data_IF_140432822824
#
_entry.id   IF_140432822824
#
_cell.length_a   1.000
_cell.length_b   1.000
_cell.length_c   1.000
_cell.angle_alpha   90.00
_cell.angle_beta   90.00
_cell.angle_gamma   90.00
#
_symmetry.space_group_name_H-M   'P 1'
#
loop_
_entity.id
_entity.type
_entity.pdbx_description
1 polymer ?
#
# COMPACT_ATOMS: atom_id res chain seq x y z
N UNK A 1 24.73 -49.10 30.50
CA UNK A 1 25.19 -47.95 29.39
C UNK A 1 24.24 -47.76 28.57
N UNK A 2 24.14 -46.32 28.01
CA UNK A 2 23.74 -45.78 27.38
C UNK A 2 22.00 -46.06 26.57
N UNK A 3 21.05 -44.88 27.33
CA UNK A 3 20.23 -44.41 26.88
C UNK A 3 20.49 -43.46 25.35
N UNK A 4 19.62 -44.24 24.31
CA UNK A 4 19.67 -43.34 23.09
C UNK A 4 18.38 -42.32 23.01
N UNK A 5 18.34 -41.22 23.28
CA UNK A 5 17.59 -40.21 22.81
C UNK A 5 17.04 -40.09 21.27
N UNK A 6 15.71 -40.14 20.34
CA UNK A 6 15.43 -40.03 19.73
C UNK A 6 15.60 -38.29 19.22
N UNK A 7 16.22 -37.52 18.57
CA UNK A 7 16.29 -36.20 18.45
C UNK A 7 15.67 -35.97 16.92
N UNK A 8 14.46 -35.49 16.62
CA UNK A 8 13.29 -35.22 15.86
C UNK A 8 14.19 -34.00 15.74
N UNK A 9 15.15 -34.01 14.43
CA UNK A 9 15.47 -32.59 13.50
C UNK A 9 14.34 -31.62 13.10
N UNK A 10 13.73 -31.04 13.76
CA UNK A 10 12.50 -30.25 12.76
C UNK A 10 13.56 -29.55 12.11
N UNK A 11 13.65 -29.71 10.73
CA UNK A 11 13.83 -28.39 9.41
C UNK A 11 13.48 -27.57 9.48
N UNK A 12 13.90 -26.50 9.51
CA UNK A 12 13.43 -25.33 9.20
C UNK A 12 13.75 -24.89 7.79
N UNK A 13 12.75 -25.10 7.30
CA UNK A 13 12.94 -24.23 5.26
C UNK A 13 12.99 -23.24 5.35
N UNK A 14 13.98 -22.50 5.60
CA UNK A 14 14.34 -21.69 5.10
C UNK A 14 14.10 -21.02 3.64
N UNK A 15 12.91 -20.33 2.98
CA UNK A 15 12.71 -20.13 1.87
C UNK A 15 13.69 -19.40 1.02
N UNK A 16 14.33 -19.59 0.82
CA UNK A 16 15.18 -18.46 -0.26
C UNK A 16 14.35 -17.43 -1.30
N UNK A 17 14.30 -16.78 -1.45
CA UNK A 17 13.93 -15.79 -2.84
C UNK A 17 14.06 -16.41 -4.47
N UNK A 18 12.93 -16.77 -4.54
CA UNK A 18 13.42 -17.51 -6.30
C UNK A 18 12.73 -17.12 -7.43
N UNK A 19 13.99 -16.40 -7.68
CA UNK A 19 14.12 -15.92 -8.84
C UNK A 19 14.25 -17.38 -10.03
N UNK A 20 13.46 -17.65 -10.89
CA UNK A 20 12.81 -19.42 -11.65
C UNK A 20 13.07 -18.64 -12.99
N UNK A 21 13.85 -17.84 -13.27
CA UNK A 21 14.54 -17.63 -15.10
C UNK A 21 15.61 -16.74 -14.99
N UNK A 22 16.26 -16.77 -16.65
CA UNK A 22 16.85 -15.39 -16.96
C UNK A 22 15.52 -14.26 -17.33
N UNK A 23 16.14 -13.26 -16.77
CA UNK A 23 14.95 -12.13 -16.89
C UNK A 23 14.05 -11.68 -15.40
N UNK A 24 13.97 -12.62 -14.82
CA UNK A 24 13.42 -12.32 -12.95
C UNK A 24 13.93 -11.95 -12.48
N UNK A 25 13.52 -10.80 -11.68
CA UNK A 25 14.43 -10.41 -10.44
C UNK A 25 13.39 -10.84 -8.74
N UNK A 26 14.48 -10.50 -8.21
CA UNK A 26 14.06 -11.38 -6.90
C UNK A 26 13.45 -10.52 -6.12
N UNK A 27 12.36 -11.62 -5.51
CA UNK A 27 10.84 -10.84 -5.17
C UNK A 27 10.94 -11.03 -3.79
N UNK A 28 11.43 -10.02 -2.60
CA UNK A 28 11.44 -10.85 -1.11
C UNK A 28 10.57 -10.05 -0.20
N UNK A 29 9.63 -11.40 -0.18
CA UNK A 29 8.68 -11.89 0.90
C UNK A 29 8.96 -11.80 2.01
N UNK A 30 9.66 -10.58 2.59
CA UNK A 30 10.43 -10.26 3.71
C UNK A 30 10.48 -8.31 4.29
N UNK A 31 9.84 -7.90 5.25
CA UNK A 31 10.01 -6.26 5.47
C UNK A 31 11.05 -6.10 5.53
N UNK A 32 12.38 -6.62 6.18
CA UNK A 32 13.62 -6.17 6.43
C UNK A 32 13.88 -6.04 4.96
N UNK A 33 13.57 -6.16 3.39
CA UNK A 33 14.42 -5.94 2.64
C UNK A 33 13.87 -3.92 2.58
N UNK A 34 12.79 -4.07 2.86
CA UNK A 34 12.23 -2.26 2.88
C UNK A 34 12.76 -1.83 4.03
N UNK A 35 13.33 -2.42 5.06
CA UNK A 35 13.72 -1.73 6.18
C UNK A 35 15.48 -1.32 5.88
N UNK A 36 15.93 -2.17 5.17
CA UNK A 36 17.44 -1.97 4.48
C UNK A 36 17.33 -0.55 3.57
N UNK A 37 16.60 -0.56 2.75
CA UNK A 37 16.13 0.67 2.05
C UNK A 37 15.63 1.62 2.27
N UNK A 38 14.74 2.04 3.21
CA UNK A 38 14.27 3.10 4.25
C UNK A 38 15.03 4.40 4.02
N UNK A 39 16.36 4.34 4.26
CA UNK A 39 17.27 5.44 3.97
C UNK A 39 17.60 6.14 2.65
N UNK A 40 17.00 4.97 1.86
CA UNK A 40 17.14 5.61 0.31
C UNK A 40 16.06 6.10 -0.07
N UNK A 41 15.21 6.70 0.08
CA UNK A 41 13.79 7.10 -0.49
C UNK A 41 13.51 7.32 -1.89
N UNK A 42 15.05 8.11 -2.28
CA UNK A 42 15.09 8.51 -4.02
C UNK A 42 14.97 7.35 -4.35
N UNK A 43 15.68 6.45 -4.37
CA UNK A 43 16.43 4.54 -4.92
C UNK A 43 14.29 4.34 -5.08
N UNK A 44 14.26 4.08 -6.48
CA UNK A 44 12.87 3.55 -6.83
C UNK A 44 13.25 1.88 -6.71
N UNK A 45 12.30 0.67 -5.65
CA UNK A 45 12.53 -0.80 -5.77
C UNK A 45 13.00 -1.48 -7.18
N UNK A 46 13.28 -2.31 -7.14
CA UNK A 46 13.91 -3.17 -8.48
C UNK A 46 12.13 -3.41 -8.98
N UNK A 47 12.76 -3.29 -10.91
CA UNK A 47 11.11 -3.35 -11.62
C UNK A 47 10.34 -2.23 -11.58
N UNK A 48 10.56 -1.08 -10.98
CA UNK A 48 9.89 -0.12 -11.21
C UNK A 48 10.72 0.99 -11.31
N UNK A 49 9.70 2.47 -12.01
CA UNK A 49 9.96 3.45 -12.96
C UNK A 49 11.43 3.17 -14.23
N UNK A 50 11.29 1.93 -14.78
CA UNK A 50 12.45 1.97 -15.58
C UNK A 50 12.04 2.82 -17.10
N UNK A 51 13.16 3.33 -17.04
CA UNK A 51 12.64 4.07 -18.82
C UNK A 51 12.68 3.64 -20.01
N UNK A 52 12.71 2.71 -19.89
CA UNK A 52 12.42 1.44 -21.49
C UNK A 52 11.56 0.78 -21.42
N UNK A 53 10.75 0.83 -20.30
CA UNK A 53 9.41 -0.34 -20.62
C UNK A 53 8.21 0.57 -21.14
N UNK A 54 7.29 -0.38 -21.82
CA UNK A 54 6.46 0.05 -22.50
C UNK A 54 4.84 -1.39 -22.22
N UNK A 55 3.78 -0.43 -22.04
CA UNK A 55 2.84 -1.66 -21.77
C UNK A 55 2.79 -2.79 -23.32
N UNK A 56 2.24 -3.80 -22.55
CA UNK A 56 1.89 -5.00 -23.86
C UNK A 56 0.39 -4.65 -23.92
N UNK A 57 0.39 -5.60 -24.87
CA UNK A 57 -1.28 -5.92 -24.92
C UNK A 57 -2.39 -6.32 -24.01
N UNK A 58 -1.26 -7.69 -23.57
CA UNK A 58 -1.66 -8.07 -22.09
C UNK A 58 -1.77 -7.49 -21.23
N UNK A 59 -1.02 -6.39 -20.82
CA UNK A 59 -0.99 -5.36 -19.56
C UNK A 59 -1.07 -4.21 -20.69
N UNK A 60 -2.32 -3.50 -20.53
CA UNK A 60 -1.92 -2.02 -21.77
C UNK A 60 -1.68 -1.11 -20.73
N UNK A 61 -2.01 -1.34 -19.44
CA UNK A 61 -2.09 0.02 -18.59
C UNK A 61 -0.49 0.24 -17.61
N UNK A 62 0.30 1.45 -17.49
CA UNK A 62 1.05 1.43 -16.65
C UNK A 62 0.35 0.70 -14.87
N UNK A 63 0.99 0.49 -14.16
CA UNK A 63 0.75 0.74 -12.68
C UNK A 63 1.12 1.10 -11.92
N UNK A 64 0.76 2.54 -10.85
CA UNK A 64 1.24 3.30 -10.07
C UNK A 64 1.16 2.85 -8.40
N UNK A 65 1.99 1.93 -7.79
CA UNK A 65 2.23 2.33 -6.45
C UNK A 65 2.36 3.57 -5.21
N UNK A 66 1.27 3.64 -4.30
CA UNK A 66 1.56 4.59 -3.67
C UNK A 66 1.49 4.00 -2.22
N UNK A 67 2.89 4.83 -1.81
CA UNK A 67 3.62 4.20 -0.64
C UNK A 67 2.76 4.84 0.88
N UNK A 68 2.52 4.14 1.93
CA UNK A 68 2.19 4.52 3.05
C UNK A 68 2.55 5.60 3.50
N UNK A 69 1.72 6.32 4.63
CA UNK A 69 2.00 7.27 5.53
C UNK A 69 3.59 7.23 6.03
N UNK A 70 4.03 8.47 6.40
CA UNK A 70 5.58 8.04 7.21
C UNK A 70 6.56 7.46 6.49
N UNK A 71 6.37 6.26 4.99
CA UNK A 71 6.84 5.48 4.67
C UNK A 71 7.76 6.54 3.13
N UNK A 72 8.25 5.38 2.08
CA UNK A 72 8.41 6.17 1.22
C UNK A 72 7.82 4.72 -0.28
N UNK A 73 8.52 5.15 -1.18
CA UNK A 73 8.90 4.06 -2.17
C UNK A 73 9.74 3.10 -2.25
N UNK A 74 10.67 3.26 -1.49
CA UNK A 74 11.95 2.18 -1.44
C UNK A 74 11.89 1.64 -0.48
N UNK A 75 10.40 1.68 0.26
CA UNK A 75 10.18 0.85 1.88
C UNK A 75 9.80 0.04 1.27
N UNK A 76 8.03 0.90 0.57
CA UNK A 76 6.96 0.02 0.46
C UNK A 76 6.96 -0.90 -0.44
N UNK A 77 7.82 -1.07 -1.28
CA UNK A 77 7.52 -1.60 -2.40
C UNK A 77 8.76 -2.72 -3.36
N UNK A 78 9.93 -3.04 -1.98
CA UNK A 78 10.72 -3.90 -2.40
C UNK A 78 10.46 -5.34 -2.58
N UNK A 79 9.22 -5.88 -2.15
CA UNK A 79 8.55 -7.15 -2.71
C UNK A 79 7.34 -6.83 -4.41
N UNK A 80 6.48 -5.90 -4.05
CA UNK A 80 5.39 -5.46 -5.02
C UNK A 80 5.65 -5.29 -6.11
N UNK A 81 6.80 -4.17 -6.75
CA UNK A 81 7.44 -4.01 -7.58
C UNK A 81 8.10 -4.57 -8.81
N UNK A 82 8.67 -5.63 -8.32
CA UNK A 82 9.66 -6.90 -8.98
C UNK A 82 8.35 -7.57 -9.03
N UNK A 83 7.41 -8.32 -8.11
CA UNK A 83 6.84 -9.08 -8.41
C UNK A 83 5.74 -8.72 -9.46
N UNK A 84 5.10 -7.72 -9.69
CA UNK A 84 4.22 -7.36 -11.15
C UNK A 84 5.08 -7.05 -11.93
N UNK A 85 6.92 -6.48 -12.07
CA UNK A 85 7.46 -6.99 -12.98
C UNK A 85 7.42 -7.90 -13.93
N UNK A 86 7.60 -9.19 -12.58
CA UNK A 86 7.82 -10.42 -13.00
C UNK A 86 6.95 -11.02 -13.55
N UNK A 87 5.61 -10.34 -13.64
CA UNK A 87 4.02 -10.67 -14.51
C UNK A 87 3.84 -9.51 -15.18
N UNK A 88 5.26 -9.06 -16.10
CA UNK A 88 4.69 -8.37 -17.75
C UNK A 88 4.14 -6.95 -16.76
N UNK A 89 3.89 -6.50 -16.02
CA UNK A 89 3.57 -4.80 -15.92
C UNK A 89 4.38 -4.41 -16.41
N UNK A 90 3.87 -2.62 -16.24
CA UNK A 90 4.86 -1.75 -16.27
C UNK A 90 4.67 -1.01 -14.83
N UNK A 91 5.47 -1.46 -14.18
CA UNK A 91 5.33 -0.55 -12.97
C UNK A 91 6.03 0.64 -12.35
N UNK A 92 5.32 1.66 -11.93
CA UNK A 92 5.94 2.57 -11.36
C UNK A 92 5.91 3.47 -10.16
N UNK A 93 5.95 4.09 -9.38
CA UNK A 93 6.31 4.34 -7.84
C UNK A 93 6.51 5.87 -7.85
N UNK A 94 5.73 6.69 -6.99
CA UNK A 94 6.26 7.95 -6.40
C UNK A 94 6.57 8.14 -5.14
N UNK A 95 7.24 8.87 -4.59
CA UNK A 95 7.59 9.28 -3.29
C UNK A 95 6.17 10.99 -3.40
N UNK A 96 5.30 10.89 -2.64
CA UNK A 96 4.64 11.72 -1.96
C UNK A 96 4.44 12.47 -1.35
N UNK A 97 3.99 13.97 -1.15
CA UNK A 97 3.39 14.54 0.48
C UNK A 97 4.59 14.56 1.08
N UNK A 98 5.91 14.56 0.76
CA UNK A 98 7.08 15.48 1.56
C UNK A 98 6.91 16.39 2.60
N UNK A 99 6.92 16.57 3.25
CA UNK A 99 6.73 17.75 4.03
C UNK A 99 7.86 19.12 3.91
N UNK A 100 7.58 20.57 3.78
CA UNK A 100 8.24 21.57 3.71
C UNK A 100 9.22 21.58 4.52
N UNK A 101 9.77 21.02 5.86
CA UNK A 101 10.56 21.11 6.34
C UNK A 101 11.38 20.21 6.09
N UNK A 102 10.93 18.62 6.20
CA UNK A 102 11.53 17.56 5.75
C UNK A 102 12.62 17.63 4.25
N UNK A 103 12.96 18.65 4.15
CA UNK A 103 13.63 18.57 2.86
C UNK A 103 15.06 19.56 2.78
N UNK A 104 15.17 20.49 4.50
CA UNK A 104 16.21 20.52 4.94
C UNK A 104 17.23 19.83 6.17
N UNK A 105 16.32 18.86 6.33
CA UNK A 105 17.18 17.58 6.89
C UNK A 105 17.15 16.44 6.35
N UNK A 106 17.19 16.22 5.11
CA UNK A 106 16.99 15.07 4.25
C UNK A 106 16.49 13.66 5.29
N UNK A 107 15.09 14.00 5.79
CA UNK A 107 14.72 12.86 6.37
C UNK A 107 13.76 11.92 5.05
N UNK A 108 14.53 10.68 5.50
CA UNK A 108 13.71 9.33 4.74
C UNK A 108 12.50 9.33 4.13
N UNK A 109 11.26 9.70 5.46
CA UNK A 109 9.94 9.61 5.35
C UNK A 109 9.23 10.33 4.50
N UNK A 110 7.97 10.41 4.11
CA UNK A 110 7.14 10.82 2.77
C UNK A 110 5.81 10.69 3.64
N UNK A 111 4.80 11.14 2.51
CA UNK A 111 3.44 10.73 2.74
C UNK A 111 2.96 11.62 4.64
N UNK A 112 3.19 12.43 4.76
CA UNK A 112 2.79 13.34 6.34
C UNK A 112 2.79 14.72 5.59
N UNK A 113 2.92 15.15 4.47
CA UNK A 113 2.13 16.93 4.36
C UNK A 113 0.96 16.64 4.06
N UNK A 114 0.13 17.94 3.72
CA UNK A 114 -0.92 18.40 3.34
C UNK A 114 -1.74 17.49 2.45
N UNK A 115 -2.62 16.60 2.63
CA UNK A 115 -3.40 15.84 1.66
C UNK A 115 -3.71 16.35 -0.02
N UNK A 116 -4.71 17.50 0.29
CA UNK A 116 -4.88 18.02 -1.02
C UNK A 116 -3.38 18.14 -1.80
N UNK A 117 -2.41 19.18 -1.67
CA UNK A 117 -1.29 19.32 -2.10
C UNK A 117 -0.64 17.46 -2.83
N UNK A 118 -0.63 16.70 -1.84
CA UNK A 118 -0.31 14.86 -1.47
C UNK A 118 -1.21 14.67 -3.51
N UNK A 119 -2.31 14.96 -3.13
CA UNK A 119 -3.49 14.59 -4.26
C UNK A 119 -2.91 15.17 -5.37
N UNK A 120 -2.86 16.69 -5.61
CA UNK A 120 -2.39 17.14 -6.98
C UNK A 120 -0.73 16.47 -7.51
N UNK A 121 0.02 16.36 -6.26
CA UNK A 121 0.89 15.72 -6.66
C UNK A 121 0.72 14.08 -7.56
N UNK A 122 -0.03 13.10 -7.06
CA UNK A 122 -0.42 12.04 -7.85
C UNK A 122 -1.19 12.28 -9.08
N UNK A 123 -1.94 13.39 -8.83
CA UNK A 123 -2.74 13.95 -10.42
C UNK A 123 -1.79 14.34 -11.44
N UNK A 124 -0.94 14.71 -11.29
CA UNK A 124 0.48 14.91 -12.44
C UNK A 124 1.09 13.86 -12.27
N UNK A 125 1.57 13.31 -11.92
CA UNK A 125 1.97 11.83 -11.89
C UNK A 125 1.12 10.88 -13.06
N UNK A 126 -0.26 10.62 -12.62
CA UNK A 126 -0.99 9.73 -13.29
C UNK A 126 -0.99 10.42 -14.98
N UNK A 127 -1.07 11.67 -15.03
CA UNK A 127 -1.03 12.46 -16.27
C UNK A 127 0.19 12.48 -16.69
N UNK A 128 1.14 12.75 -16.42
CA UNK A 128 2.45 12.30 -17.10
C UNK A 128 2.62 10.84 -17.45
N UNK A 129 2.25 9.99 -16.60
CA UNK A 129 1.76 8.37 -17.06
C UNK A 129 1.32 7.78 -18.02
N UNK A 130 -0.03 8.48 -18.39
CA UNK A 130 -0.73 8.44 -18.98
C UNK A 130 -0.32 9.22 -20.93
N UNK A 131 0.52 10.80 -20.78
CA UNK A 131 1.00 10.92 -21.56
C UNK A 131 2.20 10.40 -22.00
N UNK A 132 2.83 9.93 -21.04
CA UNK A 132 4.59 8.76 -21.64
C UNK A 132 3.73 7.52 -22.50
N UNK A 133 3.11 6.82 -22.38
CA UNK A 133 2.46 5.83 -23.12
C UNK A 133 1.31 5.83 -23.53
N UNK A 134 0.30 7.15 -23.78
CA UNK A 134 -0.65 7.26 -25.24
C UNK A 134 -1.55 6.16 -24.40
N UNK A 135 -2.17 6.52 -22.91
CA UNK A 135 -3.40 5.67 -22.57
C UNK A 135 -4.47 6.75 -21.54
N UNK A 136 -5.32 6.45 -22.22
CA UNK A 136 -6.53 6.96 -21.15
C UNK A 136 -6.36 6.88 -19.97
N UNK A 137 -6.36 5.70 -19.12
CA UNK A 137 -6.18 5.50 -18.13
C UNK A 137 -5.08 4.47 -16.99
N UNK A 138 -4.46 4.66 -16.04
CA UNK A 138 -4.01 3.79 -15.21
C UNK A 138 -4.46 3.04 -14.41
N UNK A 139 -3.11 2.20 -13.71
CA UNK A 139 -3.69 1.00 -12.35
C UNK A 139 -3.38 2.10 -11.21
N UNK A 140 -3.95 1.82 -10.04
CA UNK A 140 -3.31 2.41 -8.92
C UNK A 140 -3.23 1.42 -7.75
N UNK A 141 -2.00 1.10 -7.14
CA UNK A 141 -1.96 0.06 -5.75
C UNK A 141 -1.65 0.79 -4.91
N UNK A 142 -2.44 0.95 -3.76
CA UNK A 142 -1.64 2.02 -2.53
C UNK A 142 -2.17 0.91 -1.52
N UNK A 143 -1.04 1.44 -0.65
CA UNK A 143 -0.94 0.84 0.98
C UNK A 143 -1.04 1.89 2.08
N UNK A 144 -1.82 1.74 2.55
CA UNK A 144 -2.48 2.57 4.12
C UNK A 144 -2.81 3.87 3.45
N UNK A 145 -1.93 5.04 4.19
CA UNK A 145 -2.06 6.14 3.62
C UNK A 145 -2.27 6.08 1.99
N UNK A 146 -1.27 5.61 1.32
CA UNK A 146 -1.27 5.90 0.16
C UNK A 146 -2.61 4.82 -0.87
N UNK A 147 -3.15 3.92 -0.12
CA UNK A 147 -4.03 2.98 -0.64
C UNK A 147 -5.70 4.17 -0.18
N UNK A 148 -5.53 4.42 1.12
CA UNK A 148 -6.77 5.03 1.61
C UNK A 148 -6.91 6.71 1.03
N UNK A 149 -6.43 7.34 2.26
CA UNK A 149 -6.84 8.85 2.03
C UNK A 149 -6.54 9.45 0.77
N UNK A 150 -5.15 9.29 0.45
CA UNK A 150 -4.32 9.65 -0.64
C UNK A 150 -5.32 9.54 -1.80
N UNK A 151 -5.49 8.26 -2.50
CA UNK A 151 -6.03 7.65 -3.36
C UNK A 151 -7.78 8.28 -3.47
N UNK A 152 -8.23 7.93 -2.27
CA UNK A 152 -9.14 7.93 -2.39
C UNK A 152 -9.38 10.00 -2.07
N UNK A 153 -9.05 10.82 -1.82
CA UNK A 153 -8.58 12.27 -2.17
C UNK A 153 -8.68 12.17 -3.69
N UNK A 154 -8.16 11.63 -4.43
CA UNK A 154 -7.34 11.93 -6.05
C UNK A 154 -9.19 11.53 -6.89
N UNK A 155 -9.52 10.69 -6.39
CA UNK A 155 -10.58 10.11 -7.28
C UNK A 155 -11.92 10.85 -6.83
N UNK A 156 -12.07 11.18 -5.09
CA UNK A 156 -13.56 11.56 -5.06
C UNK A 156 -13.24 13.04 -4.94
N UNK A 157 -12.34 13.98 -4.68
CA UNK A 157 -12.18 15.32 -4.42
C UNK A 157 -11.66 15.85 -5.62
N UNK A 158 -10.78 15.52 -6.02
CA UNK A 158 -10.19 15.89 -7.32
C UNK A 158 -10.82 15.33 -8.68
N UNK A 159 -12.09 14.58 -8.43
CA UNK A 159 -12.41 13.97 -9.49
C UNK A 159 -11.38 12.77 -10.47
N UNK A 160 -10.11 12.49 -9.97
CA UNK A 160 -9.45 12.08 -10.69
C UNK A 160 -10.38 10.72 -11.28
N UNK A 161 -11.10 10.27 -10.61
CA UNK A 161 -11.54 8.62 -11.27
C UNK A 161 -11.94 8.11 -12.89
N UNK A 162 -12.09 9.09 -13.63
CA UNK A 162 -12.12 8.98 -14.85
C UNK A 162 -10.42 8.17 -15.88
N UNK A 163 -9.96 8.92 -15.23
CA UNK A 163 -8.22 8.76 -15.34
C UNK A 163 -7.93 7.64 -14.69
N UNK A 164 -8.56 6.11 -14.05
CA UNK A 164 -7.90 5.25 -13.30
C UNK A 164 -9.03 4.33 -13.74
N UNK A 165 -8.51 2.81 -14.13
CA UNK A 165 -9.18 1.84 -14.43
C UNK A 165 -9.52 0.57 -13.08
N UNK A 166 -8.52 0.17 -12.18
CA UNK A 166 -8.17 -0.93 -11.29
C UNK A 166 -7.77 0.51 -10.38
N UNK A 167 -8.84 0.82 -9.32
CA UNK A 167 -8.34 1.11 -7.56
C UNK A 167 -7.92 0.10 -6.57
N UNK A 168 -6.95 0.26 -6.64
CA UNK A 168 -6.53 -1.71 -5.51
C UNK A 168 -5.92 -0.86 -4.33
N UNK A 169 -6.17 -1.12 -2.99
CA UNK A 169 -5.88 -0.81 -1.67
C UNK A 169 -5.99 -1.73 -0.77
N UNK A 170 -4.37 -1.88 -0.08
CA UNK A 170 -4.43 -2.89 0.57
C UNK A 170 -3.51 -2.07 2.07
N UNK A 171 -4.26 -2.37 3.17
CA UNK A 171 -4.83 -2.13 4.33
C UNK A 171 -4.69 -0.69 4.38
N UNK A 172 -5.94 -0.35 3.67
CA UNK A 172 -6.17 0.97 3.48
C UNK A 172 -6.95 1.96 4.59
N UNK A 173 -6.16 3.23 5.01
CA UNK A 173 -6.58 4.25 5.92
C UNK A 173 -8.29 4.98 5.60
N UNK A 174 -8.63 4.11 5.11
CA UNK A 174 -10.52 4.12 4.39
C UNK A 174 -10.80 4.96 5.58
N UNK A 175 -12.14 5.72 5.42
CA UNK A 175 -12.62 6.30 6.89
C UNK A 175 -11.90 6.95 8.15
N UNK A 176 -10.40 7.20 7.72
CA UNK A 176 -9.63 7.55 9.03
C UNK A 176 -8.99 6.30 9.81
N UNK A 177 -8.22 6.75 10.19
CA UNK A 177 -7.27 5.57 10.85
C UNK A 177 -8.02 5.99 12.96
N UNK A 178 -7.89 4.78 13.31
CA UNK A 178 -8.09 4.55 14.62
C UNK A 178 -6.92 5.20 15.43
N UNK A 179 -5.82 5.74 15.11
CA UNK A 179 -5.23 6.71 16.31
C UNK A 179 -5.79 7.17 17.12
N UNK A 180 -6.61 7.10 17.17
CA UNK A 180 -8.45 7.36 17.94
C UNK A 180 -8.18 7.03 19.63
N UNK A 181 -7.15 6.56 20.10
CA UNK A 181 -6.71 6.49 21.36
C UNK A 181 -5.68 7.12 21.85
N UNK A 182 -4.68 7.47 21.34
CA UNK A 182 -3.45 8.26 21.42
C UNK A 182 -4.10 9.69 21.01
N UNK A 183 -3.86 9.55 19.50
CA UNK A 183 -4.42 10.96 18.89
C UNK A 183 -5.72 11.36 19.60
N UNK A 184 -6.64 10.92 19.95
CA UNK A 184 -8.10 11.61 20.73
C UNK A 184 -7.40 12.05 21.92
N UNK A 185 -6.74 11.26 22.67
CA UNK A 185 -5.94 11.39 23.94
C UNK A 185 -5.33 12.74 24.09
N UNK A 186 -4.41 13.02 23.15
CA UNK A 186 -3.94 13.69 22.98
C UNK A 186 -4.25 15.11 22.66
N UNK A 187 -5.78 15.01 21.57
CA UNK A 187 -6.25 15.78 21.04
C UNK A 187 -7.22 16.80 22.16
N UNK A 188 -7.20 16.12 23.04
CA UNK A 188 -8.63 16.23 23.80
C UNK A 188 -7.78 16.59 25.34
N UNK A 189 -7.03 15.95 25.78
CA UNK A 189 -6.01 16.49 27.01
C UNK A 189 -5.19 17.27 27.01
N UNK A 190 -4.38 17.72 25.46
CA UNK A 190 -3.62 18.58 25.29
C UNK A 190 -3.62 19.68 24.09
N UNK A 191 -5.00 20.09 23.78
CA UNK A 191 -4.90 20.56 22.21
C UNK A 191 -4.21 21.41 21.91
N UNK A 192 -3.61 22.17 22.74
CA UNK A 192 -2.23 23.26 21.96
C UNK A 192 -1.36 22.87 21.48
N UNK A 193 -0.89 21.39 22.68
CA UNK A 193 0.45 20.84 21.96
C UNK A 193 0.00 20.34 20.77
N UNK A 194 -0.93 19.14 20.36
CA UNK A 194 -1.41 18.56 19.47
C UNK A 194 -1.67 19.62 18.13
N UNK A 195 -2.35 20.63 18.36
CA UNK A 195 -2.56 21.60 17.27
C UNK A 195 -1.03 22.19 16.52
N UNK A 196 -0.09 22.50 17.47
CA UNK A 196 0.99 22.96 17.17
C UNK A 196 1.40 21.85 16.58
N UNK A 197 2.38 20.55 16.91
CA UNK A 197 2.67 19.28 16.45
C UNK A 197 2.62 18.77 14.81
N UNK A 198 0.44 18.45 14.73
CA UNK A 198 0.37 18.12 14.19
C UNK A 198 -0.41 18.61 12.86
N UNK A 199 -0.78 19.99 13.07
CA UNK A 199 -0.83 20.92 11.71
C UNK A 199 0.24 21.56 11.19
N UNK A 200 1.06 21.73 12.35
CA UNK A 200 2.66 22.57 11.55
C UNK A 200 3.56 21.39 10.89
N UNK A 201 4.02 20.65 11.18
CA UNK A 201 4.65 19.23 10.98
C UNK A 201 4.23 18.24 10.16
N UNK A 202 2.91 17.71 10.80
CA UNK A 202 2.68 16.25 10.22
C UNK A 202 1.04 16.52 9.54
N UNK A 203 0.31 17.61 8.85
CA UNK A 203 -0.72 17.78 8.48
C UNK A 203 -1.94 16.71 8.39
N UNK A 204 -1.47 15.65 7.74
CA UNK A 204 -2.09 14.53 7.20
C UNK A 204 -2.54 14.12 8.61
N UNK A 205 -1.57 13.43 9.85
CA UNK A 205 -2.44 13.15 11.19
C UNK A 205 -3.42 13.78 11.34
N UNK A 206 -3.88 15.31 11.39
CA UNK A 206 -5.02 15.79 11.11
C UNK A 206 -5.99 15.72 10.51
N UNK A 207 -5.68 15.61 9.33
CA UNK A 207 -7.06 15.27 8.10
C UNK A 207 -7.08 13.53 8.04
N UNK A 208 -6.20 12.72 8.33
CA UNK A 208 -7.08 11.33 8.89
C UNK A 208 -7.41 10.93 9.74
N UNK A 209 -7.89 11.97 10.81
CA UNK A 209 -8.69 11.98 11.51
C UNK A 209 -9.87 11.28 11.62
N UNK A 210 -10.51 9.78 12.22
CA UNK A 210 -12.04 9.64 11.46
C UNK A 210 -13.33 10.49 11.92
N UNK A 211 -13.19 11.57 12.62
CA UNK A 211 -13.86 12.96 12.62
C UNK A 211 -13.40 13.88 12.15
N UNK A 212 -12.62 13.63 11.33
CA UNK A 212 -11.82 15.21 10.42
C UNK A 212 -12.91 15.58 9.04
N UNK A 213 -13.39 17.06 8.93
CA UNK A 213 -13.88 17.28 8.00
C UNK A 213 -13.10 16.99 6.84
N UNK A 214 -12.08 16.55 6.69
CA UNK A 214 -11.64 15.56 5.18
C UNK A 214 -12.00 14.03 5.20
N UNK A 215 -12.26 13.35 6.10
CA UNK A 215 -12.88 12.48 6.03
C UNK A 215 -14.58 12.75 5.59
N UNK A 216 -15.07 13.62 6.02
CA UNK A 216 -16.48 13.66 5.28
C UNK A 216 -16.37 14.46 3.81
N UNK A 217 -15.14 14.92 3.93
CA UNK A 217 -15.14 15.56 2.41
C UNK A 217 -15.10 14.65 1.23
N UNK A 218 -14.14 13.30 1.62
CA UNK A 218 -13.79 12.05 0.71
C UNK A 218 -14.94 11.57 0.91
N UNK A 219 -15.48 10.86 1.50
CA UNK A 219 -16.73 9.72 1.99
C UNK A 219 -18.24 10.30 2.18
N UNK A 220 -18.15 11.66 2.81
CA UNK A 220 -19.86 11.97 2.43
C UNK A 220 -20.63 12.25 1.47
N UNK A 221 -20.18 11.43 0.04
CA UNK A 221 -21.14 11.45 -0.97
C UNK A 221 -20.96 10.17 -1.55
N UNK A 222 -20.84 9.50 -0.80
CA UNK A 222 -20.36 7.51 -1.07
C UNK A 222 -18.79 7.72 -1.40
N UNK A 223 -18.25 6.43 -1.05
CA UNK A 223 -16.97 5.79 -1.12
C UNK A 223 -16.50 5.68 -2.76
N UNK A 224 -17.23 5.56 -3.30
CA UNK A 224 -16.97 5.41 -4.72
C UNK A 224 -17.62 6.20 -5.68
N UNK A 225 -16.84 5.79 -7.02
CA UNK A 225 -17.22 7.14 -8.57
C UNK A 225 -17.56 5.76 -9.07
N UNK A 226 -18.02 6.38 -10.51
CA UNK A 226 -18.14 5.25 -11.55
C UNK A 226 -17.42 5.33 -12.42
N UNK A 227 -16.85 4.14 -13.36
CA UNK A 227 -15.66 4.26 -13.57
C UNK A 227 -14.61 3.09 -13.29
N UNK A 228 -13.69 3.67 -12.54
CA UNK A 228 -13.33 2.52 -11.49
C UNK A 228 -13.68 1.32 -11.29
N UNK A 229 -13.00 0.45 -10.55
CA UNK A 229 -13.72 -1.05 -9.91
C UNK A 229 -12.34 -1.01 -8.86
N UNK A 230 -13.02 -1.21 -7.69
CA UNK A 230 -12.64 -0.67 -6.40
C UNK A 230 -12.00 -2.38 -5.37
N UNK A 231 -10.94 -2.32 -5.39
CA UNK A 231 -10.47 -3.48 -4.04
C UNK A 231 -10.06 -2.84 -3.15
N UNK A 232 -10.24 -3.80 -1.96
CA UNK A 232 -9.97 -3.49 -1.19
C UNK A 232 -9.25 -5.29 -0.43
N UNK A 233 -8.18 -5.07 0.08
CA UNK A 233 -7.35 -6.43 0.69
C UNK A 233 -6.90 -5.95 2.29
N UNK A 234 -7.55 -6.55 2.85
CA UNK A 234 -7.25 -6.24 4.40
C UNK A 234 -7.03 -7.12 5.42
N UNK A 235 -6.74 -6.86 6.30
CA UNK A 235 -6.41 -8.07 7.90
C UNK A 235 -7.36 -8.26 8.75
N UNK A 236 -7.22 -9.11 9.20
CA UNK A 236 -7.99 -8.45 10.53
C UNK A 236 -6.97 -8.43 11.61
N UNK A 237 -6.15 -8.56 11.93
CA UNK A 237 -4.99 -8.44 12.54
C UNK A 237 -4.31 -6.73 12.39
N UNK A 238 -4.91 -6.09 11.44
CA UNK A 238 -4.51 -4.66 11.34
C UNK A 238 -5.02 -4.56 12.76
N UNK A 239 -2.98 -3.72 13.29
CA UNK A 239 -3.22 -2.92 14.44
C UNK A 239 -2.98 -1.21 14.40
N UNK A 240 -3.67 -0.88 13.30
CA UNK A 240 -3.21 0.85 12.91
C UNK A 240 -4.35 1.12 12.32
N UNK A 241 -5.68 0.82 11.77
CA UNK A 241 -6.67 0.15 11.06
C UNK A 241 -7.94 -0.38 12.03
N UNK A 242 -8.78 0.27 13.09
CA UNK A 242 -9.09 -0.25 14.37
C UNK A 242 -10.53 0.72 14.34
N UNK A 243 -11.80 -0.52 13.91
CA UNK A 243 -11.96 -1.98 13.55
C UNK A 243 -11.40 -1.97 12.02
N UNK A 244 -10.49 -3.55 11.58
CA UNK A 244 -10.15 -2.95 10.18
C UNK A 244 -11.41 -3.10 8.91
N UNK A 245 -12.75 -3.81 9.76
CA UNK A 245 -13.73 -3.23 8.61
C UNK A 245 -13.78 -2.29 8.55
N UNK A 246 -13.52 -0.85 8.56
CA UNK A 246 -13.81 0.43 8.60
C UNK A 246 -12.42 1.29 7.87
N UNK A 247 -11.64 0.04 6.90
CA UNK A 247 -11.17 -0.03 5.72
C UNK A 247 -11.92 -0.62 4.27
N UNK A 248 -12.85 -1.05 4.82
CA UNK A 248 -13.79 -1.93 3.43
C UNK A 248 -14.66 -0.18 2.88
N UNK A 249 -15.03 -0.83 1.57
CA UNK A 249 -15.77 0.41 0.88
C UNK A 249 -16.89 -0.06 0.82
N UNK A 250 -17.77 0.98 0.58
CA UNK A 250 -19.49 0.48 -0.01
C UNK A 250 -19.51 0.96 -1.53
N UNK A 251 -20.03 0.20 -2.27
CA UNK A 251 -20.45 0.82 -3.80
C UNK A 251 -20.64 -0.85 -4.45
N UNK A 252 -21.48 -0.61 -5.45
CA UNK A 252 -21.55 -1.48 -6.82
C UNK A 252 -20.62 -2.16 -7.31
N UNK A 253 -19.28 -1.28 -7.21
CA UNK A 253 -17.76 -1.63 -7.96
C UNK A 253 -16.91 -2.01 -7.01
N UNK A 254 -16.98 -2.40 -5.82
CA UNK A 254 -16.30 -2.80 -5.06
C UNK A 254 -16.01 -4.78 -4.31
N UNK A 255 -14.80 -4.60 -4.59
CA UNK A 255 -14.61 -6.08 -3.75
C UNK A 255 -13.71 -6.16 -2.39
N UNK A 256 -14.27 -6.54 -1.55
CA UNK A 256 -13.44 -6.29 -0.04
C UNK A 256 -12.77 -7.75 -0.04
N UNK A 257 -11.52 -8.11 0.39
CA UNK A 257 -10.98 -9.34 0.67
C UNK A 257 -10.24 -8.73 1.73
N UNK A 258 -10.64 -10.06 2.84
CA UNK A 258 -10.16 -10.27 4.19
C UNK A 258 -8.52 -11.83 3.65
N UNK A 259 -8.02 -11.18 4.41
CA UNK A 259 -6.55 -12.08 4.00
C UNK A 259 -7.02 -13.59 4.55
N UNK A 260 -7.67 -13.73 5.57
CA UNK A 260 -8.19 -14.94 6.42
C UNK A 260 -9.19 -15.50 6.48
N UNK A 261 -10.44 -15.01 5.18
CA UNK A 261 -11.07 -15.55 4.22
C UNK A 261 -10.45 -17.05 3.62
N UNK A 262 -10.88 -17.76 4.04
CA UNK A 262 -9.58 -19.49 3.51
C UNK A 262 -8.89 -19.29 3.36
N UNK A 263 -8.18 -18.67 4.31
CA UNK A 263 -6.39 -18.23 4.98
C UNK A 263 -6.55 -18.42 6.26
N UNK A 264 -7.31 -19.04 7.80
CA UNK A 264 -6.74 -18.43 8.70
C UNK A 264 -5.27 -18.81 9.41
N UNK A 265 -4.25 -19.14 8.62
CA UNK A 265 -2.80 -19.14 9.06
C UNK A 265 -2.00 -17.85 8.32
N UNK A 266 -2.68 -16.83 7.66
CA UNK A 266 -2.06 -15.37 7.63
C UNK A 266 -2.22 -14.23 8.48
N UNK A 267 -1.56 -14.45 9.25
CA UNK A 267 -1.18 -13.33 10.16
C UNK A 267 -0.22 -12.35 9.67
N UNK A 268 -0.31 -11.83 8.86
CA UNK A 268 0.34 -10.91 8.57
C UNK A 268 -0.31 -9.27 8.95
N UNK A 269 0.12 -8.52 9.52
CA UNK A 269 -0.26 -7.30 10.46
C UNK A 269 -0.14 -5.90 9.48
N UNK A 270 -0.89 -4.58 9.76
CA UNK A 270 -0.74 -3.56 8.41
C UNK A 270 0.54 -3.17 8.08
N UNK A 271 2.23 -3.48 8.65
CA UNK A 271 3.38 -3.42 8.03
C UNK A 271 3.60 -4.37 7.56
N UNK A 272 3.45 -5.98 7.72
CA UNK A 272 3.91 -6.75 7.16
C UNK A 272 3.07 -7.22 6.31
N UNK A 273 1.70 -6.88 5.79
CA UNK A 273 0.85 -7.09 4.65
C UNK A 273 1.27 -6.77 3.29
N UNK A 274 2.04 -5.71 2.95
CA UNK A 274 2.47 -5.41 1.86
C UNK A 274 3.78 -5.90 1.28
N UNK A 275 4.10 -7.37 2.67
CA UNK A 275 5.30 -8.20 2.34
C UNK A 275 4.74 -9.49 1.86
N UNK A 276 3.48 -9.46 2.34
CA UNK A 276 2.82 -10.86 1.93
C UNK A 276 2.76 -11.38 0.34
N UNK A 277 3.15 -12.80 0.15
CA UNK A 277 2.73 -12.83 -1.27
C UNK A 277 1.28 -12.91 -1.68
N UNK A 278 0.48 -13.99 -0.68
CA UNK A 278 -1.02 -13.67 -0.86
C UNK A 278 -1.99 -12.41 -0.90
N UNK A 279 -1.55 -11.58 0.08
CA UNK A 279 -1.86 -10.55 -1.10
C UNK A 279 -1.51 -9.81 -2.19
N UNK A 280 -0.64 -10.03 -2.64
CA UNK A 280 -0.04 -9.61 -4.21
C UNK A 280 -0.48 -10.40 -4.75
N UNK A 281 -1.32 -11.95 -4.72
CA UNK A 281 -1.48 -12.74 -5.90
C UNK A 281 -3.34 -12.05 -5.69
N UNK A 282 -3.73 -11.11 -4.83
CA UNK A 282 -5.14 -10.83 -4.89
C UNK A 282 -5.03 -9.34 -5.84
N UNK A 283 -3.58 -8.90 -5.93
CA UNK A 283 -3.50 -7.59 -6.18
C UNK A 283 -3.38 -7.84 -7.75
N UNK A 284 -2.81 -8.97 -8.30
CA UNK A 284 -2.85 -9.56 -9.60
C UNK A 284 -4.17 -9.98 -10.16
N UNK A 285 -4.80 -10.66 -9.38
CA UNK A 285 -6.33 -10.71 -9.59
C UNK A 285 -7.33 -9.55 -10.23
N UNK A 286 -6.57 -8.78 -9.18
CA UNK A 286 -7.91 -7.13 -9.18
C UNK A 286 -7.50 -6.69 -10.61
N UNK A 287 -5.93 -6.66 -11.26
CA UNK A 287 -5.41 -6.18 -11.79
C UNK A 287 -5.79 -6.89 -13.70
N UNK A 288 -5.96 -8.10 -13.07
CA UNK A 288 -6.60 -9.21 -14.25
C UNK A 288 -7.58 -9.83 -14.21
N UNK A 289 -8.82 -9.30 -13.40
CA UNK A 289 -9.74 -10.17 -13.55
C UNK A 289 -10.38 -11.45 -14.43
N UNK A 290 -10.02 -11.07 -15.61
CA UNK A 290 -10.52 -12.34 -17.08
C UNK A 290 -9.53 -13.15 -16.81
N UNK A 291 -8.49 -13.38 -15.94
CA UNK A 291 -7.07 -14.32 -15.91
C UNK A 291 -7.53 -14.57 -14.26
N UNK A 292 -8.58 -14.14 -13.08
CA UNK A 292 -7.83 -14.49 -11.90
C UNK A 292 -7.89 -16.16 -11.33
N UNK A 293 -6.95 -16.36 -10.87
CA UNK A 293 -6.34 -17.36 -10.22
C UNK A 293 -6.89 -18.09 -9.17
N UNK A 294 -7.00 -19.04 -8.51
CA UNK A 294 -7.22 -19.78 -7.32
C UNK A 294 -6.10 -18.95 -6.25
N UNK A 295 -6.17 -17.86 -5.40
CA UNK A 295 -5.15 -17.09 -4.48
C UNK A 295 -4.87 -19.00 -3.01
N UNK A 296 -3.53 -19.07 -3.40
CA UNK A 296 -3.23 -20.40 -2.74
C UNK A 296 -3.07 -19.90 -0.76
N UNK A 297 -4.02 -21.04 -0.07
CA UNK A 297 -3.55 -20.67 1.33
C UNK A 297 -2.14 -21.15 1.74
N UNK A 298 -1.54 -20.68 2.29
CA UNK A 298 -0.39 -20.76 3.56
C UNK A 298 -0.07 -19.39 3.94
N UNK A 299 0.99 -20.54 5.67
CA UNK A 299 1.29 -19.46 6.68
C UNK A 299 2.44 -17.66 6.53
N UNK A 300 1.61 -17.20 6.97
CA UNK A 300 2.26 -16.20 6.28
C UNK A 300 2.73 -15.57 8.31
N UNK A 301 4.03 -15.15 8.42
CA UNK A 301 3.62 -14.73 10.31
C UNK A 301 3.92 -13.12 10.14
N UNK A 302 3.43 -12.76 11.66
CA UNK A 302 3.41 -11.29 11.71
C UNK A 302 5.21 -10.34 12.21
N UNK A 303 5.02 -9.18 11.37
CA UNK A 303 5.53 -8.67 11.51
C UNK A 303 7.35 -8.79 10.63
N UNK A 304 7.80 -9.80 10.85
CA UNK A 304 9.04 -10.36 10.26
C UNK A 304 9.04 -11.97 10.03
N UNK A 305 9.01 -12.83 9.12
CA UNK A 305 9.60 -14.35 8.80
C UNK A 305 10.50 -14.60 9.98
N UNK A 306 10.30 -15.55 10.99
CA UNK A 306 11.05 -15.96 11.95
C UNK A 306 11.47 -15.37 12.92
N UNK A 307 10.93 -14.43 13.54
CA UNK A 307 11.14 -13.72 14.88
C UNK A 307 11.10 -14.46 15.74
N UNK A 308 12.50 -15.27 16.58
CA UNK A 308 12.10 -15.93 18.01
C UNK A 308 12.89 -14.89 18.66
#
# INVERSE_FOLDING_TARGET
MTTSATSTTTGQVRRSSRATGPGKLPVPWDMRAGVKRYLTPGKPPPGANDPTVTPTEEHPRPVLLLHAFMSNQSFNFQAGAPFLRNHGYCVFTMNWGKPKWAGRFNVPFHGSADLRHSAEQLAAEVERLKRRFGVDKIDLVGHSGGGGLLMQYYLNVLEGYPNIDKAISIAPSNHGVSFSTLTYVYRNVAPRMYHLMARKLFPLCDQGAADSATIDLIYGKGDTRPGPTYTVIMTEHDQIVTPFKKAFLDGPNVTNILLQDGCPEDLSEHASIIYNERAWLHVLNALDPEHAEPVPSFRVDPYFPGWK
#
